data_IF_530026189564
#
_entry.id   IF_530026189564
#
_cell.length_a   1.000
_cell.length_b   1.000
_cell.length_c   1.000
_cell.angle_alpha   90.00
_cell.angle_beta   90.00
_cell.angle_gamma   90.00
#
_symmetry.space_group_name_H-M   'P 1'
#
loop_
_entity.id
_entity.type
_entity.pdbx_description
1 polymer ?
#
# COMPACT_ATOMS: atom_id res chain seq x y z
N UNK A 1 -33.01 13.11 -21.83
CA UNK A 1 -31.60 13.86 -21.72
C UNK A 1 -30.85 12.58 -21.95
N UNK A 2 -29.66 12.80 -22.41
CA UNK A 2 -28.58 11.62 -23.57
C UNK A 2 -27.57 11.29 -22.29
N UNK A 3 -27.43 10.15 -22.68
CA UNK A 3 -26.43 9.88 -21.86
C UNK A 3 -25.16 10.25 -21.36
N UNK A 4 -24.75 11.05 -22.89
CA UNK A 4 -23.56 11.75 -23.38
C UNK A 4 -24.00 13.02 -22.80
N UNK A 5 -25.05 13.86 -22.30
CA UNK A 5 -24.69 15.20 -22.00
C UNK A 5 -24.92 14.60 -20.61
N UNK A 6 -25.65 13.94 -19.60
CA UNK A 6 -24.92 13.58 -18.14
C UNK A 6 -23.77 13.16 -17.87
N UNK A 7 -22.99 12.92 -18.88
CA UNK A 7 -21.30 12.27 -18.68
C UNK A 7 -20.65 13.75 -18.98
N UNK A 8 -20.72 14.79 -19.83
CA UNK A 8 -19.95 15.94 -20.02
C UNK A 8 -20.53 16.86 -19.16
N UNK A 9 -21.95 16.60 -18.14
CA UNK A 9 -22.36 17.33 -17.17
C UNK A 9 -21.18 16.68 -16.12
N UNK A 10 -21.04 15.45 -15.60
CA UNK A 10 -20.57 15.19 -14.73
C UNK A 10 -19.38 15.66 -14.63
N UNK A 11 -18.61 15.32 -15.62
CA UNK A 11 -17.26 16.04 -16.12
C UNK A 11 -16.67 17.15 -15.87
N UNK A 12 -18.04 18.28 -16.37
CA UNK A 12 -17.92 19.88 -16.23
C UNK A 12 -17.81 20.49 -14.86
N UNK A 13 -18.45 19.40 -14.13
CA UNK A 13 -18.96 19.64 -12.55
C UNK A 13 -17.53 19.68 -12.14
N UNK A 14 -16.78 19.14 -12.46
CA UNK A 14 -15.12 19.33 -11.68
C UNK A 14 -14.44 20.32 -12.34
N UNK A 15 -14.88 20.68 -13.64
CA UNK A 15 -13.72 21.94 -14.47
C UNK A 15 -15.04 23.72 -14.29
N UNK A 16 -16.26 23.88 -14.13
CA UNK A 16 -16.59 25.21 -13.56
C UNK A 16 -16.04 25.45 -11.97
N UNK A 17 -15.18 25.70 -12.07
CA UNK A 17 -14.26 27.03 -10.91
C UNK A 17 -15.49 27.83 -11.27
N UNK A 18 -16.70 28.06 -9.93
CA UNK A 18 -17.53 29.23 -9.89
C UNK A 18 -16.69 29.60 -8.31
N UNK A 19 -16.02 30.54 -8.27
CA UNK A 19 -15.33 31.24 -7.27
C UNK A 19 -16.45 31.92 -6.44
N UNK A 20 -17.57 32.18 -6.65
CA UNK A 20 -18.69 32.53 -6.00
C UNK A 20 -19.94 31.62 -5.30
N UNK A 21 -19.55 30.86 -4.88
CA UNK A 21 -20.21 29.95 -4.57
C UNK A 21 -20.14 29.58 -3.06
N UNK A 22 -20.82 30.01 -1.95
CA UNK A 22 -21.01 29.86 -0.94
C UNK A 22 -19.95 29.21 -0.46
N UNK A 23 -18.61 29.22 0.59
CA UNK A 23 -18.03 28.66 1.55
C UNK A 23 -18.48 28.78 3.18
N UNK A 24 -19.73 29.17 3.01
CA UNK A 24 -20.27 29.31 4.42
C UNK A 24 -21.08 28.04 4.88
N UNK A 25 -21.69 27.15 4.37
CA UNK A 25 -22.75 25.81 4.57
C UNK A 25 -21.80 24.70 5.46
N UNK A 26 -20.60 24.85 5.48
CA UNK A 26 -19.92 23.21 6.20
C UNK A 26 -19.67 24.02 7.16
N UNK A 27 -20.19 23.44 8.21
CA UNK A 27 -19.89 23.95 9.90
C UNK A 27 -18.49 22.91 9.88
N UNK A 28 -17.88 23.62 10.32
CA UNK A 28 -16.06 23.01 11.07
C UNK A 28 -15.91 21.93 11.65
N UNK A 29 -16.34 20.75 11.09
CA UNK A 29 -16.29 19.71 11.88
C UNK A 29 -14.61 19.21 11.74
N UNK A 30 -14.07 19.33 13.00
CA UNK A 30 -12.63 19.08 13.16
C UNK A 30 -12.13 17.73 13.18
N UNK A 31 -13.37 16.93 13.08
CA UNK A 31 -13.15 15.47 13.09
C UNK A 31 -13.66 14.80 11.33
N UNK A 32 -14.44 15.43 10.51
CA UNK A 32 -14.86 14.52 9.66
C UNK A 32 -14.26 15.45 8.60
N UNK A 33 -13.14 14.67 7.60
CA UNK A 33 -13.09 14.39 6.18
C UNK A 33 -13.64 14.26 5.16
N UNK A 34 -14.59 14.56 4.67
CA UNK A 34 -15.47 13.91 3.59
C UNK A 34 -14.62 13.16 1.97
N UNK A 35 -13.59 13.55 1.50
CA UNK A 35 -12.81 13.50 0.92
C UNK A 35 -12.23 11.40 1.19
N UNK A 36 -12.06 11.11 2.43
CA UNK A 36 -11.18 10.07 2.85
C UNK A 36 -12.29 8.93 2.47
N UNK A 37 -11.98 7.41 2.69
CA UNK A 37 -13.05 6.39 2.59
C UNK A 37 -13.30 6.52 4.02
N UNK A 38 -14.38 6.22 4.74
CA UNK A 38 -14.56 5.78 5.71
C UNK A 38 -14.84 4.60 6.33
N UNK A 39 -13.58 4.11 6.79
CA UNK A 39 -13.84 2.52 6.94
C UNK A 39 -15.10 2.41 8.35
N UNK A 40 -16.17 1.56 7.98
CA UNK A 40 -16.95 1.33 8.93
C UNK A 40 -16.59 1.11 10.66
N UNK A 41 -16.97 1.87 11.25
CA UNK A 41 -16.24 1.85 12.91
C UNK A 41 -17.07 0.43 13.48
N UNK A 42 -15.97 -0.59 13.90
CA UNK A 42 -16.32 -1.47 15.16
C UNK A 42 -15.00 -1.63 15.23
N UNK A 43 -14.94 -2.59 16.64
CA UNK A 43 -13.63 -2.89 17.39
C UNK A 43 -13.29 -3.95 16.28
N UNK A 44 -14.56 -5.08 15.89
CA UNK A 44 -14.43 -6.13 15.01
C UNK A 44 -13.34 -5.92 13.52
N UNK A 45 -12.65 -4.89 13.24
CA UNK A 45 -12.40 -4.57 11.85
C UNK A 45 -11.18 -3.91 12.70
N UNK A 46 -10.63 -3.81 14.18
CA UNK A 46 -9.38 -3.60 14.28
C UNK A 46 -8.02 -3.78 13.65
N UNK A 47 -8.29 -5.23 13.86
CA UNK A 47 -7.00 -6.28 13.42
C UNK A 47 -7.09 -5.88 11.78
N UNK A 48 -8.09 -6.09 11.30
CA UNK A 48 -8.38 -6.05 9.81
C UNK A 48 -7.46 -4.74 9.45
N UNK A 49 -8.23 -3.89 9.65
CA UNK A 49 -7.73 -2.34 9.35
C UNK A 49 -6.05 -2.18 9.83
N UNK A 50 -5.75 -2.64 10.75
CA UNK A 50 -3.94 -3.17 11.31
C UNK A 50 -3.09 -3.54 9.96
N UNK A 51 -3.70 -4.72 9.20
CA UNK A 51 -3.26 -5.67 8.41
C UNK A 51 -3.11 -4.37 6.87
N UNK A 52 -4.72 -4.11 6.70
CA UNK A 52 -4.75 -3.22 5.46
C UNK A 52 -3.67 -1.71 5.84
N UNK A 53 -3.62 -0.99 6.68
CA UNK A 53 -2.86 -0.39 6.63
C UNK A 53 -1.64 -0.61 6.45
N UNK A 54 -0.94 -1.23 7.17
CA UNK A 54 0.39 -1.65 7.13
C UNK A 54 0.77 -2.10 5.56
N UNK A 55 0.16 -2.97 4.80
CA UNK A 55 0.17 -3.40 3.53
C UNK A 55 0.17 -1.62 2.36
N UNK A 56 -0.63 -1.01 2.84
CA UNK A 56 -1.02 0.28 2.69
C UNK A 56 0.20 1.45 2.38
N UNK A 57 0.74 0.83 3.25
CA UNK A 57 1.99 2.13 3.76
C UNK A 57 3.50 1.89 3.10
N UNK A 58 3.30 0.07 2.72
CA UNK A 58 4.27 -0.29 2.11
C UNK A 58 4.44 -0.33 0.94
N UNK A 59 2.78 -0.36 0.14
CA UNK A 59 2.71 -0.18 -0.95
C UNK A 59 3.16 1.32 -1.07
N UNK A 60 2.57 1.92 -0.17
CA UNK A 60 2.96 3.39 -0.89
C UNK A 60 4.15 4.03 -0.43
N UNK A 61 4.53 3.46 -0.52
CA UNK A 61 6.35 3.75 -0.23
C UNK A 61 7.05 3.39 -1.19
N UNK A 62 6.66 2.76 -2.18
CA UNK A 62 7.45 2.61 -3.78
C UNK A 62 6.68 3.50 -4.79
N UNK A 63 7.98 4.24 -5.30
CA UNK A 63 7.70 4.74 -6.36
C UNK A 63 7.19 3.84 -7.77
N UNK A 64 6.20 4.52 -8.19
CA UNK A 64 5.61 4.85 -9.33
C UNK A 64 5.24 5.66 -10.42
N UNK A 65 6.40 5.66 -11.61
CA UNK A 65 6.56 6.37 -12.52
C UNK A 65 6.09 6.05 -13.86
N UNK A 66 6.11 7.03 -14.23
CA UNK A 66 5.77 7.26 -15.93
C UNK A 66 7.18 7.60 -16.60
N UNK A 67 7.50 6.02 -17.55
CA UNK A 67 8.78 6.09 -17.72
C UNK A 67 8.90 5.88 -19.73
N UNK A 68 10.40 5.84 -20.31
CA UNK A 68 10.63 5.91 -21.60
C UNK A 68 11.09 4.35 -21.55
N UNK A 69 10.82 3.42 -22.76
CA UNK A 69 11.46 2.49 -22.68
C UNK A 69 12.58 2.36 -24.04
N UNK A 70 13.90 1.78 -23.94
CA UNK A 70 14.70 1.68 -24.82
C UNK A 70 13.78 0.61 -26.20
N UNK A 71 14.66 0.24 -27.18
CA UNK A 71 14.12 -0.33 -28.29
C UNK A 71 14.21 -2.07 -27.68
N UNK A 72 14.89 -2.45 -26.15
CA UNK A 72 14.79 -3.36 -25.92
C UNK A 72 13.85 -3.82 -24.65
N UNK A 73 13.54 -2.42 -24.39
CA UNK A 73 12.57 -2.65 -23.30
C UNK A 73 12.98 -2.62 -21.96
N UNK A 74 13.99 -2.02 -22.12
CA UNK A 74 14.84 -1.71 -20.54
C UNK A 74 14.40 0.12 -20.57
N UNK A 75 14.25 0.55 -18.94
CA UNK A 75 14.28 1.82 -18.45
C UNK A 75 15.42 2.78 -19.24
N UNK A 76 14.70 3.47 -20.22
CA UNK A 76 15.37 4.80 -20.40
C UNK A 76 15.43 6.03 -19.14
N UNK A 77 14.78 5.98 -19.70
CA UNK A 77 14.04 7.86 -18.79
C UNK A 77 13.06 8.11 -18.04
N UNK A 78 12.72 9.18 -16.70
CA UNK A 78 11.29 9.07 -16.73
C UNK A 78 10.73 10.35 -17.83
N UNK A 79 9.51 10.06 -17.86
CA UNK A 79 8.65 11.09 -18.24
C UNK A 79 7.93 12.23 -17.75
N UNK A 80 8.30 13.14 -17.61
CA UNK A 80 7.93 14.57 -16.78
C UNK A 80 6.45 14.80 -17.32
N UNK A 81 5.34 14.00 -17.47
CA UNK A 81 3.74 14.17 -17.29
C UNK A 81 3.18 14.37 -16.09
N UNK A 82 2.04 15.15 -16.44
CA UNK A 82 0.98 15.12 -15.37
C UNK A 82 0.61 13.78 -14.42
N UNK A 83 0.49 13.11 -14.98
CA UNK A 83 0.37 11.27 -14.68
C UNK A 83 1.39 11.27 -13.67
N UNK A 84 2.29 11.43 -13.89
CA UNK A 84 3.53 10.70 -13.11
C UNK A 84 3.87 12.05 -11.81
N UNK A 85 3.45 12.97 -12.49
CA UNK A 85 3.12 14.32 -10.83
C UNK A 85 2.19 13.98 -9.56
N UNK A 86 1.20 13.26 -10.58
CA UNK A 86 -0.25 12.80 -9.77
C UNK A 86 0.22 11.62 -8.69
N UNK A 87 1.21 10.44 -9.57
CA UNK A 87 1.22 9.10 -8.68
C UNK A 87 2.45 9.67 -7.43
N UNK A 88 3.75 11.03 -7.75
CA UNK A 88 4.78 10.62 -6.87
C UNK A 88 4.95 12.36 -6.02
N UNK A 89 4.35 13.31 -6.59
CA UNK A 89 4.11 14.52 -5.91
C UNK A 89 2.84 14.88 -5.51
N UNK A 90 1.53 15.20 -6.10
CA UNK A 90 0.42 15.76 -5.98
C UNK A 90 -0.61 15.55 -6.74
N UNK A 91 -1.68 14.16 -6.12
CA UNK A 91 -2.52 13.69 -6.97
C UNK A 91 -3.76 14.55 -6.74
N UNK A 92 -4.10 15.02 -6.13
CA UNK A 92 -5.26 15.97 -6.20
C UNK A 92 -4.88 17.35 -5.18
N UNK A 93 -5.89 18.21 -4.93
CA UNK A 93 -5.77 19.56 -3.71
C UNK A 93 -5.72 18.90 -2.18
N UNK A 94 -6.05 17.88 -1.80
CA UNK A 94 -6.05 17.03 -0.75
C UNK A 94 -5.07 16.47 -0.11
N UNK A 95 -4.45 15.56 -1.48
CA UNK A 95 -3.48 14.01 -1.50
C UNK A 95 -2.46 14.76 -1.85
N UNK A 96 -0.87 13.91 -1.23
CA UNK A 96 -0.38 13.80 -2.45
C UNK A 96 0.12 12.39 -2.97
N UNK A 97 1.18 11.98 -3.77
CA UNK A 97 1.39 11.01 -4.92
C UNK A 97 0.64 9.75 -3.72
N UNK A 98 1.58 9.62 -2.67
CA UNK A 98 2.21 8.99 -1.85
C UNK A 98 0.49 8.50 -0.97
N UNK A 99 -0.23 9.48 -0.40
CA UNK A 99 -1.13 9.33 0.13
C UNK A 99 -2.40 9.10 -0.56
N UNK A 100 -2.67 9.15 -2.03
CA UNK A 100 -3.61 8.74 -2.95
C UNK A 100 -3.47 6.81 -2.99
N UNK A 101 -2.22 6.76 -3.08
CA UNK A 101 -1.69 5.19 -3.31
C UNK A 101 -2.31 4.79 -2.43
N UNK A 102 -2.22 5.36 -0.94
CA UNK A 102 -2.84 4.62 0.57
C UNK A 102 -3.70 4.51 0.14
N UNK A 103 -4.51 5.53 -0.33
CA UNK A 103 -6.23 5.47 0.06
C UNK A 103 -6.76 4.04 -0.93
N UNK A 104 -5.87 4.31 -2.04
CA UNK A 104 -6.41 3.67 -3.32
C UNK A 104 -5.86 1.71 -2.72
N UNK A 105 -4.74 1.55 -2.23
CA UNK A 105 -5.06 0.33 -1.35
C UNK A 105 -5.55 -0.25 -0.83
N UNK A 106 -5.66 0.81 0.34
CA UNK A 106 -6.81 0.43 1.57
C UNK A 106 -8.67 0.38 0.74
N UNK A 107 -8.70 1.31 -0.30
CA UNK A 107 -10.17 0.96 -0.37
C UNK A 107 -9.60 -0.44 -1.33
N UNK A 108 -9.25 -0.75 -2.08
CA UNK A 108 -8.76 -1.98 -2.67
C UNK A 108 -9.19 -3.52 -2.17
N UNK A 109 -8.71 -3.04 -0.87
CA UNK A 109 -8.26 -4.52 0.50
C UNK A 109 -9.67 -4.14 0.82
N UNK A 110 -10.63 -3.21 1.43
CA UNK A 110 -11.86 -3.35 2.44
C UNK A 110 -13.07 -3.67 1.47
N UNK A 111 -12.89 -3.36 -0.55
CA UNK A 111 -14.03 -2.80 -1.23
C UNK A 111 -13.79 -4.31 -2.04
N UNK A 112 -12.60 -4.71 -2.51
CA UNK A 112 -11.95 -6.15 -3.55
C UNK A 112 -12.22 -5.17 -4.94
N UNK A 113 -12.13 -3.81 -4.65
CA UNK A 113 -11.56 -3.59 -6.13
C UNK A 113 -11.80 -1.83 -5.75
N UNK A 114 -10.64 -1.17 -6.54
CA UNK A 114 -11.12 0.14 -6.27
C UNK A 114 -10.90 1.20 -7.66
N UNK A 115 -11.78 2.10 -8.06
CA UNK A 115 -11.15 2.90 -9.37
C UNK A 115 -10.60 4.16 -9.18
N UNK A 116 -9.50 3.97 -10.14
CA UNK A 116 -8.71 4.92 -10.12
C UNK A 116 -9.37 6.23 -10.88
N UNK A 117 -9.91 7.56 -10.79
CA UNK A 117 -10.77 8.33 -11.52
C UNK A 117 -9.82 9.63 -12.21
N UNK A 118 -9.64 10.03 -13.42
CA UNK A 118 -8.78 11.04 -13.62
C UNK A 118 -10.12 12.07 -13.87
N UNK A 119 -9.54 13.23 -12.35
CA UNK A 119 -10.58 14.67 -12.54
C UNK A 119 -10.41 15.54 -13.28
N UNK A 120 -9.24 16.08 -13.35
CA UNK A 120 -8.54 16.84 -14.26
C UNK A 120 -7.93 16.75 -15.70
N UNK A 121 -8.16 16.97 -16.39
CA UNK A 121 -6.95 16.57 -17.37
C UNK A 121 -6.79 17.58 -18.62
N UNK A 122 -5.87 17.66 -19.25
CA UNK A 122 -5.25 18.70 -19.81
C UNK A 122 -6.72 18.74 -21.31
N UNK A 123 -7.25 17.81 -21.90
CA UNK A 123 -8.03 17.87 -23.30
C UNK A 123 -9.08 16.69 -22.69
N UNK A 124 -10.16 17.02 -23.03
CA UNK A 124 -11.29 16.61 -23.05
C UNK A 124 -11.29 15.20 -23.51
N UNK A 125 -11.23 14.11 -22.45
CA UNK A 125 -10.73 12.88 -22.67
C UNK A 125 -11.68 11.88 -24.01
N UNK A 126 -13.05 12.93 -24.03
CA UNK A 126 -14.27 11.96 -25.31
C UNK A 126 -13.33 12.86 -26.53
N UNK A 127 -13.24 13.61 -26.48
CA UNK A 127 -12.28 14.32 -27.99
C UNK A 127 -11.28 13.53 -28.38
N UNK A 128 -10.51 13.63 -27.79
CA UNK A 128 -8.82 13.00 -28.05
C UNK A 128 -8.42 12.04 -26.94
N UNK A 129 -8.19 11.06 -27.90
CA UNK A 129 -7.42 9.78 -27.06
C UNK A 129 -5.95 10.13 -26.52
N UNK A 130 -5.45 11.28 -26.51
CA UNK A 130 -4.23 11.58 -26.56
C UNK A 130 -4.66 12.89 -25.50
N UNK A 131 -4.20 12.29 -23.80
CA UNK A 131 -4.58 13.46 -23.03
C UNK A 131 -3.35 13.36 -21.54
N UNK A 132 -2.82 14.51 -21.29
CA UNK A 132 -2.61 14.52 -20.03
C UNK A 132 -3.33 14.51 -18.43
N UNK A 133 -2.95 13.49 -17.65
CA UNK A 133 -3.72 13.83 -16.51
C UNK A 133 -3.15 14.16 -15.29
N UNK A 134 -4.01 15.77 -14.80
CA UNK A 134 -3.54 16.62 -13.83
C UNK A 134 -4.08 16.32 -12.19
N UNK A 135 -4.74 15.90 -12.33
CA UNK A 135 -5.29 15.37 -10.91
C UNK A 135 -6.34 14.00 -11.08
N UNK A 136 -5.95 13.21 -9.96
CA UNK A 136 -6.25 11.62 -9.71
C UNK A 136 -7.10 11.86 -8.77
N UNK A 137 -8.26 11.16 -8.55
CA UNK A 137 -9.07 10.52 -7.16
C UNK A 137 -9.44 8.87 -6.79
N UNK A 138 -9.48 8.66 -6.07
CA UNK A 138 -9.78 7.28 -5.60
C UNK A 138 -11.36 7.51 -5.57
N UNK A 139 -12.10 5.84 -6.15
CA UNK A 139 -13.66 6.35 -5.79
C UNK A 139 -13.86 5.05 -5.80
N UNK A 140 -15.49 4.90 -5.10
CA UNK A 140 -16.20 3.29 -4.85
C UNK A 140 -16.99 3.08 -6.13
N UNK A 141 -16.97 1.85 -6.19
CA UNK A 141 -17.91 1.54 -7.51
C UNK A 141 -19.22 0.90 -6.64
N UNK A 142 -20.00 1.37 -7.01
CA UNK A 142 -21.43 1.44 -6.86
C UNK A 142 -22.25 0.31 -7.57
N UNK A 143 -21.96 0.55 -8.97
CA UNK A 143 -23.16 -0.29 -10.01
C UNK A 143 -22.25 -0.81 -10.96
N UNK A 144 -21.95 -1.79 -10.89
CA UNK A 144 -21.36 -2.70 -12.59
C UNK A 144 -22.47 -2.57 -13.99
N UNK A 145 -21.82 -2.37 -14.65
CA UNK A 145 -22.54 -2.16 -16.18
C UNK A 145 -21.40 -2.63 -17.37
N UNK A 146 -21.98 -2.92 -18.56
CA UNK A 146 -21.35 -3.49 -19.36
C UNK A 146 -20.01 -2.96 -20.08
N UNK A 147 -20.27 -1.36 -20.34
CA UNK A 147 -19.37 -0.08 -21.17
C UNK A 147 -19.27 0.55 -19.92
N UNK A 148 -19.95 0.77 -19.00
CA UNK A 148 -19.82 1.99 -18.17
C UNK A 148 -19.94 1.35 -16.76
N UNK A 149 -19.07 1.61 -15.49
CA UNK A 149 -19.17 1.88 -14.33
C UNK A 149 -19.94 2.92 -13.65
N UNK A 150 -20.64 2.77 -12.59
CA UNK A 150 -20.78 4.14 -11.24
C UNK A 150 -19.95 4.11 -10.52
N UNK A 151 -19.69 4.88 -10.40
CA UNK A 151 -18.54 5.13 -8.92
C UNK A 151 -18.81 6.29 -7.95
N UNK A 152 -18.99 6.13 -6.80
CA UNK A 152 -18.56 7.47 -5.72
C UNK A 152 -17.35 7.82 -5.53
N UNK A 153 -17.56 9.17 -5.93
CA UNK A 153 -16.40 9.88 -5.91
C UNK A 153 -16.47 10.99 -5.14
N UNK A 154 -15.87 11.87 -4.63
CA UNK A 154 -15.56 12.96 -3.58
C UNK A 154 -15.24 14.52 -4.71
N UNK A 155 -16.17 15.32 -4.71
CA UNK A 155 -16.41 16.54 -5.95
C UNK A 155 -15.50 17.78 -5.08
N UNK A 156 -14.59 18.03 -5.53
CA UNK A 156 -14.22 19.35 -4.91
C UNK A 156 -15.05 20.53 -4.65
N UNK A 157 -15.70 20.53 -5.83
CA UNK A 157 -16.35 22.09 -6.08
C UNK A 157 -17.79 21.73 -4.86
N UNK A 158 -18.52 20.89 -4.71
CA UNK A 158 -19.79 20.72 -3.84
C UNK A 158 -19.14 20.23 -2.32
N UNK A 159 -18.01 19.70 -2.20
CA UNK A 159 -17.76 19.15 -0.98
C UNK A 159 -18.19 17.89 -0.41
N UNK A 160 -18.66 17.28 -1.12
CA UNK A 160 -19.79 15.82 -0.97
C UNK A 160 -19.35 14.69 -2.32
N UNK A 161 -19.43 13.85 -1.51
CA UNK A 161 -19.13 12.06 -2.54
C UNK A 161 -20.59 12.16 -3.76
N UNK A 162 -19.99 11.87 -4.73
CA UNK A 162 -21.37 12.18 -5.66
C UNK A 162 -21.25 11.15 -6.76
N UNK A 163 -22.11 10.62 -6.87
CA UNK A 163 -22.48 9.22 -7.56
C UNK A 163 -22.67 9.19 -8.89
N UNK A 164 -21.19 9.10 -9.88
CA UNK A 164 -21.04 9.70 -10.70
C UNK A 164 -20.72 8.43 -12.13
N UNK A 165 -21.28 8.50 -13.49
CA UNK A 165 -21.70 6.97 -14.55
C UNK A 165 -20.53 7.82 -15.30
N UNK A 166 -19.12 6.56 -15.57
CA UNK A 166 -18.02 7.00 -16.39
C UNK A 166 -18.24 5.14 -16.75
N UNK A 167 -17.80 5.62 -18.67
CA UNK A 167 -17.41 4.81 -19.12
C UNK A 167 -15.88 3.97 -18.52
N UNK A 168 -15.95 2.82 -18.74
CA UNK A 168 -14.75 1.80 -18.30
C UNK A 168 -13.41 1.70 -19.07
N UNK A 169 -13.26 2.65 -20.01
CA UNK A 169 -12.00 3.14 -21.15
C UNK A 169 -11.26 4.24 -20.41
N UNK A 170 -12.01 5.26 -19.37
CA UNK A 170 -11.55 6.09 -18.85
C UNK A 170 -11.11 6.49 -17.30
N UNK A 171 -11.48 4.64 -16.86
CA UNK A 171 -11.36 4.30 -15.63
C UNK A 171 -10.12 3.24 -15.05
N UNK A 172 -9.31 3.53 -14.46
CA UNK A 172 -8.45 2.41 -14.09
C UNK A 172 -9.17 1.77 -12.72
N UNK A 173 -9.55 0.38 -13.45
CA UNK A 173 -10.04 -0.60 -11.90
C UNK A 173 -9.30 -1.39 -11.80
N UNK A 174 -8.56 -1.25 -10.48
CA UNK A 174 -7.59 -2.17 -9.70
C UNK A 174 -8.24 -3.17 -8.77
N UNK A 175 -8.36 -4.45 -8.95
CA UNK A 175 -8.89 -5.81 -8.39
C UNK A 175 -8.05 -6.24 -7.12
N UNK A 176 -8.39 -6.26 -6.16
CA UNK A 176 -7.07 -6.82 -5.22
C UNK A 176 -6.59 -8.42 -5.82
N UNK A 177 -5.20 -8.38 -5.87
CA UNK A 177 -5.17 -10.09 -6.37
C UNK A 177 -4.85 -10.89 -5.29
N UNK A 178 -5.05 -10.70 -4.05
CA UNK A 178 -5.74 -11.21 -2.48
C UNK A 178 -7.18 -11.28 -2.12
N UNK A 179 -8.19 -10.98 -3.81
CA UNK A 179 -9.48 -10.94 -3.15
C UNK A 179 -9.81 -12.79 -2.33
N UNK A 180 -9.27 -13.48 -3.19
CA UNK A 180 -9.87 -14.87 -2.57
C UNK A 180 -9.39 -15.13 -0.58
N UNK A 181 -8.17 -14.28 -0.67
CA UNK A 181 -7.83 -14.10 1.21
C UNK A 181 -8.88 -13.32 1.93
N UNK A 182 -9.30 -12.32 1.44
CA UNK A 182 -9.58 -11.00 1.85
C UNK A 182 -10.61 -10.92 2.14
N UNK A 183 -11.51 -10.60 0.85
CA UNK A 183 -12.42 -9.91 0.07
C UNK A 183 -13.82 -11.73 -0.10
N UNK A 184 -13.58 -12.47 -0.49
CA UNK A 184 -14.69 -13.52 -0.77
C UNK A 184 -15.41 -14.30 0.41
N UNK A 185 -16.69 -13.94 0.49
CA UNK A 185 -17.58 -14.38 1.61
C UNK A 185 -17.41 -15.31 2.66
N UNK A 186 -16.21 -15.90 1.93
CA UNK A 186 -15.80 -17.38 3.55
C UNK A 186 -14.30 -17.39 3.02
N UNK A 187 -13.51 -15.89 2.48
CA UNK A 187 -12.08 -15.95 2.78
C UNK A 187 -11.71 -16.29 4.57
N UNK A 188 -10.53 -16.40 4.88
CA UNK A 188 -10.14 -16.26 6.00
C UNK A 188 -10.16 -14.87 6.87
N UNK A 189 -9.69 -13.37 6.02
CA UNK A 189 -10.71 -12.50 6.65
C UNK A 189 -12.14 -12.21 6.96
N UNK A 190 -12.48 -12.81 6.32
CA UNK A 190 -14.36 -12.68 6.58
C UNK A 190 -14.79 -13.45 8.01
N UNK A 191 -13.79 -14.59 8.18
CA UNK A 191 -14.22 -15.46 9.26
C UNK A 191 -13.33 -14.72 10.32
N UNK A 192 -12.43 -14.23 10.02
CA UNK A 192 -11.98 -13.59 11.39
C UNK A 192 -13.09 -12.24 11.95
N UNK A 193 -13.25 -11.50 11.04
CA UNK A 193 -14.22 -10.31 10.97
C UNK A 193 -15.34 -10.82 12.15
N UNK A 194 -16.32 -11.80 11.33
CA UNK A 194 -17.33 -12.11 12.00
C UNK A 194 -16.91 -13.01 13.82
N UNK A 195 -15.87 -13.61 13.68
CA UNK A 195 -15.43 -14.11 14.90
C UNK A 195 -15.22 -12.86 16.21
N UNK A 196 -14.49 -11.58 15.65
CA UNK A 196 -14.11 -10.33 16.07
C UNK A 196 -15.44 -9.81 16.73
N UNK A 197 -16.39 -9.56 15.79
CA UNK A 197 -18.06 -9.07 15.45
C UNK A 197 -18.71 -10.28 17.08
N UNK A 198 -18.74 -11.76 17.12
CA UNK A 198 -19.07 -12.43 18.20
C UNK A 198 -18.43 -12.35 19.39
N UNK A 199 -17.24 -11.87 19.28
CA UNK A 199 -16.35 -11.64 20.45
C UNK A 199 -16.80 -10.35 21.62
N UNK A 200 -17.50 -9.01 20.31
CA UNK A 200 -17.43 -7.71 21.25
C UNK A 200 -18.81 -7.99 21.38
N UNK A 201 -20.17 -8.35 20.70
CA UNK A 201 -20.67 -9.12 21.08
C UNK A 201 -21.22 -9.66 22.70
N UNK A 202 -20.20 -10.73 23.10
CA UNK A 202 -20.05 -11.48 24.12
C UNK A 202 -19.59 -10.27 25.15
N UNK A 203 -18.56 -9.49 24.88
CA UNK A 203 -17.78 -8.84 25.36
C UNK A 203 -18.96 -7.90 26.65
N UNK A 204 -19.79 -6.85 25.08
CA UNK A 204 -21.23 -6.75 25.77
C UNK A 204 -21.42 -6.69 26.69
N UNK A 205 -22.43 -8.21 26.48
CA UNK A 205 -23.33 -8.77 27.16
C UNK A 205 -22.64 -9.24 28.45
N UNK A 206 -21.53 -9.81 28.84
CA UNK A 206 -20.81 -9.72 29.83
C UNK A 206 -20.31 -8.03 30.68
N UNK A 207 -20.49 -7.53 29.95
CA UNK A 207 -20.00 -6.05 30.89
C UNK A 207 -20.77 -5.83 31.20
N UNK A 208 -22.54 -5.88 30.45
CA UNK A 208 -24.39 -5.12 30.66
C UNK A 208 -24.61 -6.29 32.19
N UNK A 209 -23.41 -6.96 32.47
CA UNK A 209 -24.25 -7.78 34.07
C UNK A 209 -25.54 -9.03 33.54
N UNK A 210 -25.38 -9.16 32.14
CA UNK A 210 -26.86 -10.28 31.53
C UNK A 210 -25.90 -11.06 31.94
N UNK A 211 -25.90 -12.11 32.99
CA UNK A 211 -25.78 -13.35 33.55
C UNK A 211 -26.36 -14.03 32.68
N UNK A 212 -26.00 -15.67 32.49
CA UNK A 212 -26.78 -16.84 31.71
C UNK A 212 -27.77 -17.15 32.79
N UNK A 213 -28.86 -17.12 33.66
CA UNK A 213 -29.49 -17.67 34.99
C UNK A 213 -30.57 -18.59 34.22
N UNK A 214 -30.54 -19.62 34.82
CA UNK A 214 -32.05 -20.60 34.85
C UNK A 214 -32.91 -20.16 35.96
N UNK A 215 -33.91 -19.86 35.86
CA UNK A 215 -34.69 -19.25 37.19
C UNK A 215 -36.12 -20.24 37.40
N UNK A 216 -35.69 -21.06 38.56
CA UNK A 216 -36.49 -22.52 38.56
C UNK A 216 -37.59 -21.62 39.46
N UNK A 217 -39.07 -21.62 38.98
CA UNK A 217 -39.90 -21.25 39.79
C UNK A 217 -40.54 -22.17 40.31
N UNK A 218 -41.63 -22.39 41.17
CA UNK A 218 -41.86 -22.93 42.26
C UNK A 218 -43.11 -23.43 41.68
N UNK A 219 -43.60 -23.35 40.39
CA UNK A 219 -45.04 -23.75 39.95
C UNK A 219 -44.73 -24.16 38.54
N UNK A 220 -45.51 -24.86 37.99
CA UNK A 220 -45.72 -24.94 36.46
C UNK A 220 -46.47 -24.17 35.85
N UNK A 221 -45.72 -23.44 34.55
CA UNK A 221 -45.97 -22.53 33.88
C UNK A 221 -46.85 -23.38 32.38
N UNK A 222 -47.96 -23.09 32.74
CA UNK A 222 -49.10 -24.04 31.70
C UNK A 222 -50.02 -22.85 31.19
N UNK A 223 -50.46 -22.18 31.98
CA UNK A 223 -51.83 -20.81 32.05
C UNK A 223 -51.07 -19.27 31.65
N UNK A 224 -51.75 -18.77 30.84
CA UNK A 224 -51.15 -17.61 30.70
C UNK A 224 -50.81 -16.68 31.97
N UNK A 225 -52.06 -16.30 32.28
CA UNK A 225 -51.75 -16.06 33.72
C UNK A 225 -50.26 -16.18 34.65
N UNK A 226 -50.14 -17.35 34.63
CA UNK A 226 -48.71 -17.68 35.44
C UNK A 226 -47.60 -17.58 34.11
N UNK A 227 -47.81 -17.31 33.54
CA UNK A 227 -46.63 -16.98 32.36
C UNK A 227 -46.47 -15.59 32.06
N UNK A 228 -47.47 -14.52 32.98
CA UNK A 228 -47.09 -13.10 32.86
C UNK A 228 -46.40 -13.18 33.92
N UNK A 229 -46.89 -13.93 34.99
CA UNK A 229 -46.54 -13.99 36.72
C UNK A 229 -44.84 -13.95 36.64
N UNK A 230 -44.36 -15.58 35.66
CA UNK A 230 -43.11 -16.06 35.55
C UNK A 230 -42.17 -14.25 34.43
N UNK A 231 -43.35 -13.68 33.47
CA UNK A 231 -42.39 -12.72 33.21
C UNK A 231 -42.13 -11.23 34.24
N UNK A 232 -43.13 -11.09 35.01
CA UNK A 232 -42.94 -9.81 35.86
C UNK A 232 -41.80 -10.35 36.68
N UNK A 233 -41.76 -11.65 37.18
CA UNK A 233 -40.79 -12.12 37.85
C UNK A 233 -39.39 -11.82 37.51
N UNK A 234 -39.48 -12.30 35.95
CA UNK A 234 -37.73 -12.26 35.15
C UNK A 234 -37.60 -10.64 35.18
N UNK A 235 -38.41 -9.86 35.25
CA UNK A 235 -38.12 -8.20 34.80
C UNK A 235 -37.95 -8.00 36.40
N UNK A 236 -38.56 -8.05 37.48
CA UNK A 236 -37.61 -7.91 38.76
C UNK A 236 -36.62 -8.08 39.08
N UNK A 237 -35.99 -9.38 38.98
CA UNK A 237 -34.80 -10.12 38.66
C UNK A 237 -33.68 -9.25 38.21
N UNK A 238 -33.76 -9.06 36.90
CA UNK A 238 -33.51 -7.96 35.60
C UNK A 238 -32.91 -6.91 36.22
N UNK A 239 -34.22 -5.86 37.04
CA UNK A 239 -33.71 -4.58 37.48
C UNK A 239 -33.55 -4.76 38.60
N UNK A 240 -33.48 -5.68 39.49
CA UNK A 240 -32.35 -6.06 40.97
C UNK A 240 -31.59 -5.84 40.43
N UNK A 241 -30.55 -6.90 39.48
CA UNK A 241 -28.88 -7.07 39.16
C UNK A 241 -28.53 -6.04 38.37
N UNK A 242 -29.68 -5.12 37.95
CA UNK A 242 -29.24 -4.16 37.28
C UNK A 242 -28.70 -2.94 37.73
N UNK A 243 -29.80 -2.65 38.55
CA UNK A 243 -29.68 -2.29 39.99
C UNK A 243 -28.59 -2.07 41.17
N UNK A 244 -28.06 -3.42 41.48
CA UNK A 244 -27.41 -3.75 42.30
C UNK A 244 -25.72 -2.91 41.73
N UNK A 245 -25.34 -2.17 42.46
CA UNK A 245 -23.83 -2.50 42.45
C UNK A 245 -22.96 -4.05 42.54
N UNK A 246 -23.14 -4.45 42.93
CA UNK A 246 -22.33 -5.94 43.29
C UNK A 246 -23.54 -7.25 42.31
N UNK A 247 -24.57 -6.99 41.62
CA UNK A 247 -24.99 -8.25 40.84
C UNK A 247 -25.42 -8.49 42.29
N UNK A 248 -26.27 -8.31 43.25
CA UNK A 248 -26.99 -9.25 44.04
C UNK A 248 -28.26 -9.57 43.86
N UNK A 249 -29.10 -9.86 43.44
CA UNK A 249 -30.71 -10.28 43.85
C UNK A 249 -31.22 -11.15 45.12
N UNK A 250 -32.15 -10.64 45.68
CA UNK A 250 -33.36 -11.39 46.34
C UNK A 250 -34.11 -12.17 45.96
N UNK A 251 -33.98 -14.26 46.27
CA UNK A 251 -34.89 -14.72 45.60
C UNK A 251 -35.81 -15.08 46.79
N UNK A 252 -36.72 -15.96 46.62
CA UNK A 252 -37.74 -16.83 47.54
C UNK A 252 -37.19 -18.14 47.73
N UNK A 253 -37.29 -18.39 49.17
CA UNK A 253 -36.60 -19.90 49.51
C UNK A 253 -37.07 -21.26 48.39
N UNK A 254 -38.02 -20.75 48.13
CA UNK A 254 -39.01 -21.53 47.12
C UNK A 254 -38.11 -21.41 45.73
N UNK A 255 -37.41 -20.51 45.37
CA UNK A 255 -36.64 -20.44 43.87
C UNK A 255 -35.09 -20.78 43.70
N UNK A 256 -34.89 -21.25 42.80
CA UNK A 256 -33.72 -21.69 42.61
C UNK A 256 -32.84 -20.98 41.60
N UNK A 257 -31.89 -19.88 41.63
CA UNK A 257 -31.31 -19.80 40.56
C UNK A 257 -30.12 -20.39 40.36
N UNK A 258 -29.50 -20.72 38.92
CA UNK A 258 -28.55 -21.58 38.63
C UNK A 258 -27.88 -20.16 37.24
N UNK A 259 -26.70 -20.19 38.02
CA UNK A 259 -25.84 -19.35 37.24
C UNK A 259 -25.32 -20.26 36.32
N UNK A 260 -25.65 -19.99 34.30
CA UNK A 260 -24.56 -20.66 33.67
C UNK A 260 -23.16 -20.53 33.66
N UNK A 261 -22.13 -20.86 33.92
CA UNK A 261 -21.06 -20.71 33.47
C UNK A 261 -20.35 -21.21 32.16
N UNK A 262 -20.67 -20.43 31.32
CA UNK A 262 -20.30 -20.52 29.86
C UNK A 262 -18.59 -20.23 29.70
N UNK A 263 -17.93 -21.56 29.18
CA UNK A 263 -16.89 -21.08 28.82
C UNK A 263 -16.45 -20.51 27.82
N UNK A 264 -17.30 -20.14 27.01
CA UNK A 264 -17.02 -19.51 25.86
C UNK A 264 -16.00 -18.71 25.33
N UNK A 265 -15.37 -17.70 26.30
CA UNK A 265 -14.56 -17.14 26.14
C UNK A 265 -13.01 -17.82 25.86
N UNK A 266 -12.57 -18.61 26.22
CA UNK A 266 -11.71 -18.81 25.74
C UNK A 266 -11.19 -19.97 24.96
N UNK A 267 -12.74 -20.74 23.77
CA UNK A 267 -12.30 -21.22 22.72
C UNK A 267 -12.54 -20.21 22.01
N UNK A 268 -13.52 -19.04 21.89
CA UNK A 268 -13.80 -18.07 20.78
C UNK A 268 -12.02 -17.21 20.50
N UNK A 269 -11.32 -17.01 21.71
CA UNK A 269 -10.08 -16.46 21.88
C UNK A 269 -9.03 -17.60 21.13
N UNK A 270 -9.27 -18.37 21.03
CA UNK A 270 -8.23 -19.74 20.60
C UNK A 270 -8.21 -19.26 19.27
N UNK A 271 -9.35 -19.50 18.60
CA UNK A 271 -10.35 -19.43 17.19
C UNK A 271 -9.61 -18.57 16.51
N UNK A 272 -10.03 -16.84 17.11
CA UNK A 272 -9.52 -15.67 17.12
C UNK A 272 -7.99 -15.77 16.17
N UNK A 273 -7.46 -16.02 17.35
CA UNK A 273 -5.45 -16.38 17.32
C UNK A 273 -5.55 -17.17 16.34
N UNK A 274 -6.28 -18.68 15.98
CA UNK A 274 -5.90 -19.36 15.31
C UNK A 274 -6.38 -18.84 13.68
N UNK A 275 -7.13 -17.93 13.32
CA UNK A 275 -7.87 -17.42 12.22
C UNK A 275 -6.59 -16.31 12.04
N UNK A 276 -5.54 -15.52 12.56
CA UNK A 276 -5.39 -14.32 12.33
C UNK A 276 -3.86 -14.82 11.88
N UNK A 277 -3.28 -16.45 12.71
CA UNK A 277 -2.00 -16.64 11.98
C UNK A 277 -2.55 -17.05 11.09
N UNK A 278 -3.30 -17.84 10.63
CA UNK A 278 -3.75 -18.26 9.42
C UNK A 278 -4.02 -17.27 8.43
N UNK A 279 -4.32 -16.36 8.64
CA UNK A 279 -4.49 -14.65 7.77
C UNK A 279 -3.49 -14.54 7.59
N UNK A 280 -2.24 -14.37 8.53
CA UNK A 280 -1.06 -13.93 8.34
C UNK A 280 -0.27 -15.16 7.71
N UNK A 281 -0.09 -15.97 7.66
CA UNK A 281 0.43 -17.31 6.60
C UNK A 281 0.44 -16.76 5.52
N UNK A 282 -1.16 -16.62 4.91
CA UNK A 282 -1.74 -16.72 3.59
C UNK A 282 -1.12 -15.85 2.98
N UNK A 283 -1.14 -14.36 3.88
CA UNK A 283 -0.62 -13.10 3.10
C UNK A 283 0.46 -12.74 2.99
N UNK A 284 1.31 -13.99 3.97
CA UNK A 284 3.02 -14.03 4.10
C UNK A 284 3.94 -12.38 4.89
N UNK A 285 2.72 -12.62 5.69
CA UNK A 285 2.89 -11.48 6.94
C UNK A 285 3.38 -12.42 8.31
N UNK A 286 4.10 -11.88 8.95
CA UNK A 286 4.36 -12.13 10.10
C UNK A 286 4.47 -11.27 11.38
N UNK A 287 4.03 -11.99 12.97
CA UNK A 287 4.26 -10.93 13.63
C UNK A 287 5.35 -10.21 13.68
N UNK A 288 6.57 -10.52 13.39
CA UNK A 288 8.06 -9.67 13.05
C UNK A 288 7.39 -8.83 12.36
N UNK A 289 6.38 -8.92 11.06
CA UNK A 289 6.53 -7.36 10.48
C UNK A 289 5.59 -6.36 10.90
N UNK A 290 4.57 -7.25 11.73
CA UNK A 290 3.57 -6.00 12.10
C UNK A 290 4.66 -5.24 13.40
N UNK A 291 5.14 -5.57 14.08
CA UNK A 291 6.15 -5.51 15.52
C UNK A 291 7.03 -4.53 14.98
N UNK A 292 7.73 -4.98 13.72
CA UNK A 292 8.83 -3.88 13.01
C UNK A 292 10.02 -4.86 13.49
N UNK A 293 9.97 -5.68 14.05
CA UNK A 293 11.23 -6.74 14.53
C UNK A 293 11.59 -8.14 13.14
N UNK A 294 11.12 -7.86 11.87
CA UNK A 294 11.47 -8.66 10.96
C UNK A 294 12.70 -8.18 10.26
N UNK A 295 13.24 -9.80 10.01
CA UNK A 295 14.75 -9.76 9.48
C UNK A 295 14.53 -9.74 8.42
N UNK A 296 15.13 -9.37 7.43
CA UNK A 296 15.85 -8.85 6.06
C UNK A 296 14.76 -10.28 5.07
N UNK A 297 15.16 -11.13 5.38
CA UNK A 297 14.27 -12.60 4.82
C UNK A 297 13.41 -12.27 5.00
N UNK A 298 12.60 -12.25 5.59
CA UNK A 298 11.26 -12.34 6.03
C UNK A 298 10.41 -11.15 5.60
N UNK A 299 11.00 -9.62 5.34
CA UNK A 299 10.80 -8.74 4.91
C UNK A 299 11.00 -9.02 3.19
N UNK A 300 12.17 -10.13 2.78
CA UNK A 300 12.15 -9.92 1.34
C UNK A 300 10.71 -10.90 0.61
N UNK A 301 10.39 -12.14 1.38
CA UNK A 301 9.27 -12.08 0.98
C UNK A 301 7.91 -11.79 1.67
N UNK A 302 7.78 -10.76 2.51
CA UNK A 302 6.69 -10.23 2.69
C UNK A 302 6.52 -8.86 1.32
N UNK A 303 7.69 -8.63 0.75
CA UNK A 303 7.45 -7.60 -0.37
C UNK A 303 6.96 -8.64 -1.65
N UNK A 304 7.71 -9.53 -1.99
CA UNK A 304 7.40 -10.48 -3.32
C UNK A 304 6.12 -11.28 -3.18
N UNK A 305 5.42 -11.45 -1.77
CA UNK A 305 4.37 -12.45 -2.31
C UNK A 305 3.39 -11.41 -1.91
N UNK A 306 3.31 -10.17 -1.18
CA UNK A 306 1.97 -9.58 -0.82
C UNK A 306 2.16 -8.14 -1.36
N UNK A 307 3.24 -6.97 -1.65
CA UNK A 307 3.15 -5.68 -1.69
C UNK A 307 3.44 -6.01 -3.59
N UNK A 308 4.34 -6.86 -3.81
CA UNK A 308 4.74 -6.66 -5.21
C UNK A 308 3.22 -6.92 -6.50
N UNK A 309 2.67 -8.23 -5.83
CA UNK A 309 1.53 -8.38 -6.28
C UNK A 309 0.33 -7.28 -6.40
N UNK A 310 0.38 -6.74 -5.67
CA UNK A 310 -0.35 -5.32 -5.16
C UNK A 310 -0.05 -3.79 -5.86
N UNK A 311 1.16 -4.07 -6.03
CA UNK A 311 2.28 -2.90 -6.69
C UNK A 311 1.66 -3.05 -8.49
N UNK A 312 2.08 -4.61 -9.01
CA UNK A 312 1.64 -4.79 -10.37
C UNK A 312 0.57 -4.61 -10.65
N UNK A 313 -0.67 -5.22 -9.93
CA UNK A 313 -1.83 -5.12 -10.18
C UNK A 313 -2.09 -3.29 -10.55
N UNK A 314 -1.92 -2.79 -9.89
CA UNK A 314 -2.19 -0.75 -9.99
C UNK A 314 -1.17 -0.96 -11.25
N UNK A 315 -0.25 -1.08 -11.55
CA UNK A 315 0.99 -0.56 -12.69
C UNK A 315 0.01 -1.10 -14.13
N UNK A 316 0.04 -2.36 -13.88
CA UNK A 316 -1.20 -2.77 -15.01
C UNK A 316 -2.51 -2.56 -15.60
N UNK A 317 -3.09 -1.84 -14.55
CA UNK A 317 -4.12 -0.85 -14.54
C UNK A 317 -3.63 0.17 -14.77
N UNK A 318 -3.30 1.01 -14.87
CA UNK A 318 -2.50 2.43 -15.38
C UNK A 318 -1.93 2.05 -16.67
N UNK A 319 -1.42 1.72 -17.18
CA UNK A 319 -0.99 1.02 -18.37
C UNK A 319 -2.01 0.84 -19.26
N UNK A 320 -3.04 0.25 -18.92
CA UNK A 320 -3.77 -0.15 -19.59
C UNK A 320 -4.99 0.69 -20.27
N UNK A 321 -5.26 1.90 -19.21
CA UNK A 321 -6.15 2.48 -19.02
C UNK A 321 -5.39 3.95 -19.61
N UNK A 322 -4.43 4.45 -19.02
CA UNK A 322 -4.23 5.85 -19.32
C UNK A 322 -2.48 5.77 -19.89
N UNK A 323 -2.14 5.23 -20.88
CA UNK A 323 -1.76 4.92 -21.83
C UNK A 323 -1.88 4.53 -23.18
N UNK A 324 -1.96 5.28 -24.38
CA UNK A 324 -2.69 5.05 -25.76
C UNK A 324 -2.01 4.01 -26.41
N UNK A 325 -2.14 3.41 -27.37
CA UNK A 325 -1.46 2.09 -27.81
C UNK A 325 -0.72 3.03 -28.75
N UNK A 326 -0.63 4.37 -28.98
CA UNK A 326 0.69 4.75 -29.65
C UNK A 326 1.76 5.07 -28.76
N UNK A 327 1.21 5.66 -27.34
CA UNK A 327 2.01 5.99 -26.48
C UNK A 327 3.24 4.70 -26.19
N UNK A 328 2.34 3.42 -26.10
CA UNK A 328 3.09 2.33 -25.72
C UNK A 328 3.86 1.57 -26.76
N UNK A 329 3.93 1.79 -28.13
CA UNK A 329 4.26 1.58 -28.89
C UNK A 329 5.75 2.88 -29.49
N UNK A 330 5.55 3.34 -28.69
CA UNK A 330 6.70 4.73 -28.55
C UNK A 330 7.40 4.20 -27.53
N UNK A 331 7.45 3.61 -27.13
CA UNK A 331 8.28 2.83 -26.02
C UNK A 331 7.78 3.43 -24.09
N UNK A 332 6.49 4.52 -24.20
CA UNK A 332 6.06 4.89 -22.96
C UNK A 332 5.22 3.58 -22.05
N UNK A 333 6.09 3.82 -20.94
CA UNK A 333 5.27 2.65 -19.74
C UNK A 333 5.46 3.18 -18.24
N UNK A 334 4.55 2.23 -17.91
CA UNK A 334 4.57 2.57 -16.02
C UNK A 334 5.49 1.42 -15.68
N UNK A 335 6.28 2.19 -14.40
CA UNK A 335 7.15 0.88 -13.84
C UNK A 335 7.08 1.75 -12.69
N UNK A 336 7.29 1.03 -11.54
CA UNK A 336 7.40 0.58 -9.94
C UNK A 336 9.30 0.13 -10.33
N UNK A 337 9.66 1.43 -8.99
CA UNK A 337 11.13 0.88 -9.06
C UNK A 337 11.38 0.52 -7.33
N UNK A 338 11.60 -0.72 -6.98
CA UNK A 338 12.22 -1.29 -5.75
C UNK A 338 13.19 -0.48 -5.35
N UNK A 339 13.93 0.45 -4.33
CA UNK A 339 14.94 0.67 -3.86
C UNK A 339 15.69 -0.74 -3.00
N UNK A 340 16.59 -1.20 -3.79
CA UNK A 340 17.65 -2.77 -3.35
C UNK A 340 17.93 -2.29 -2.02
N UNK A 341 18.66 -0.70 -1.57
CA UNK A 341 19.32 -0.58 -0.26
C UNK A 341 18.49 -0.28 0.30
N UNK A 342 17.17 0.01 0.67
CA UNK A 342 16.35 0.31 1.29
C UNK A 342 16.36 -0.37 2.87
N UNK A 343 16.42 -1.79 2.06
CA UNK A 343 16.26 -3.23 3.45
C UNK A 343 17.70 -3.81 3.70
N UNK A 344 18.44 -3.21 3.49
CA UNK A 344 19.74 -3.27 3.33
C UNK A 344 20.79 -2.78 4.61
N UNK A 345 21.31 -3.47 5.35
CA UNK A 345 21.88 -3.22 6.99
C UNK A 345 23.08 -1.82 6.33
N UNK A 346 23.23 -1.56 6.83
CA UNK A 346 24.25 -0.12 6.71
C UNK A 346 26.00 -0.55 5.82
N UNK A 347 25.83 -1.91 6.54
CA UNK A 347 27.29 -2.34 7.10
C UNK A 347 27.52 -3.15 5.71
N UNK A 348 26.37 -3.73 5.06
CA UNK A 348 25.93 -4.66 3.54
C UNK A 348 26.07 -3.78 2.61
N UNK A 349 25.36 -2.66 2.51
CA UNK A 349 25.68 -1.40 1.84
C UNK A 349 27.00 -1.15 1.05
N UNK A 350 28.35 -1.31 2.40
CA UNK A 350 29.84 -0.85 1.85
C UNK A 350 30.30 -1.87 0.92
N UNK A 351 29.77 -3.56 1.36
CA UNK A 351 30.05 -4.65 0.51
C UNK A 351 29.51 -4.53 -0.88
N UNK A 352 28.39 -4.42 -0.79
CA UNK A 352 27.37 -4.28 -2.06
C UNK A 352 27.58 -3.38 -2.74
N UNK A 353 28.35 -1.85 -2.97
CA UNK A 353 29.16 -0.61 -3.10
C UNK A 353 30.36 -0.90 -3.85
N UNK A 354 31.05 -1.82 -2.76
CA UNK A 354 32.51 -2.43 -3.11
C UNK A 354 32.51 -2.53 -4.72
N UNK A 355 31.66 -3.92 -4.60
CA UNK A 355 31.76 -4.67 -5.73
C UNK A 355 30.66 -4.24 -6.73
N UNK A 356 29.83 -3.59 -6.93
CA UNK A 356 28.87 -3.06 -7.83
C UNK A 356 30.22 -1.89 -8.16
N UNK A 357 30.69 -0.94 -8.02
CA UNK A 357 31.42 0.07 -8.68
C UNK A 357 33.12 -0.57 -9.08
N UNK A 358 33.40 -1.60 -8.71
CA UNK A 358 34.74 -3.10 -9.20
C UNK A 358 33.54 -3.46 -10.40
N UNK A 359 33.05 -3.70 -10.77
CA UNK A 359 32.28 -4.38 -11.99
C UNK A 359 31.65 -3.46 -12.68
N UNK A 360 31.93 -2.02 -12.83
CA UNK A 360 31.39 -1.37 -13.40
C UNK A 360 29.53 -1.34 -13.64
N UNK A 361 29.04 -1.67 -12.17
CA UNK A 361 27.78 -1.14 -12.28
C UNK A 361 27.03 0.08 -12.06
N UNK A 362 27.95 0.75 -11.24
CA UNK A 362 27.04 1.85 -10.24
C UNK A 362 28.21 2.76 -10.51
N UNK A 363 28.29 3.78 -10.23
CA UNK A 363 29.63 4.99 -10.40
C UNK A 363 29.38 5.54 -9.00
N UNK A 364 30.73 6.07 -8.60
CA UNK A 364 30.48 6.82 -7.37
C UNK A 364 29.64 7.92 -6.64
N UNK A 365 29.68 8.08 -7.67
CA UNK A 365 28.37 9.19 -7.25
C UNK A 365 26.94 8.92 -7.33
N UNK A 366 26.75 7.87 -7.87
CA UNK A 366 25.10 6.84 -8.03
C UNK A 366 25.40 6.35 -6.39
N UNK A 367 26.77 5.79 -5.96
CA UNK A 367 26.54 5.08 -4.57
C UNK A 367 26.36 6.38 -3.33
N UNK A 368 27.30 7.69 -3.91
CA UNK A 368 26.85 8.71 -2.78
C UNK A 368 25.54 9.15 -2.77
N UNK A 369 24.93 9.05 -3.40
CA UNK A 369 23.30 9.77 -4.01
C UNK A 369 22.69 8.30 -2.94
N UNK A 370 22.94 7.24 -2.88
CA UNK A 370 22.00 6.18 -2.39
C UNK A 370 22.43 6.48 -0.76
N UNK A 371 23.49 6.95 -0.20
CA UNK A 371 23.75 6.81 1.01
C UNK A 371 23.61 8.08 1.71
N UNK A 372 23.19 8.97 0.53
CA UNK A 372 21.97 10.68 0.90
C UNK A 372 23.67 11.08 1.14
N UNK A 373 24.36 11.26 0.19
CA UNK A 373 26.01 12.65 0.00
C UNK A 373 25.61 13.18 -0.72
N UNK A 374 26.14 14.32 -0.62
CA UNK A 374 25.92 15.03 -2.12
C UNK A 374 27.09 14.75 -2.93
N UNK A 375 26.87 14.57 -4.30
CA UNK A 375 27.44 14.45 -5.46
C UNK A 375 29.21 14.73 -5.17
N UNK A 376 29.98 14.28 -5.89
CA UNK A 376 31.14 15.17 -6.01
C UNK A 376 31.15 15.35 -7.52
N UNK A 377 32.24 16.69 -7.31
CA UNK A 377 31.90 17.60 -8.21
C UNK A 377 33.41 17.32 -9.21
N UNK A 378 34.08 15.75 -8.70
CA UNK A 378 35.15 15.37 -9.83
C UNK A 378 34.66 14.58 -10.93
N UNK A 379 34.69 14.86 -11.97
CA UNK A 379 34.39 13.99 -13.56
C UNK A 379 34.51 12.60 -13.32
N UNK A 380 35.41 12.18 -12.49
CA UNK A 380 35.95 11.09 -12.39
C UNK A 380 34.59 10.06 -11.84
N UNK A 381 33.92 10.87 -10.66
CA UNK A 381 33.20 10.29 -10.10
C UNK A 381 31.50 9.69 -10.65
N UNK A 382 31.57 9.92 -12.04
CA UNK A 382 30.75 9.78 -12.76
C UNK A 382 30.78 9.11 -14.08
N UNK A 383 32.30 8.19 -13.71
CA UNK A 383 32.88 7.20 -15.04
C UNK A 383 32.30 5.68 -14.28
N UNK A 384 31.88 5.10 -14.68
CA UNK A 384 32.43 3.78 -14.86
C UNK A 384 33.84 3.16 -14.70
N UNK A 385 34.46 3.06 -13.48
CA UNK A 385 35.93 2.61 -13.39
C UNK A 385 36.18 1.25 -12.82
N UNK A 386 36.25 0.58 -13.93
CA UNK A 386 36.88 -0.97 -12.93
C UNK A 386 38.19 -0.73 -12.57
N UNK A 387 38.22 -0.74 -11.06
CA UNK A 387 39.57 -0.85 -10.31
C UNK A 387 40.74 -1.78 -10.05
N UNK A 388 40.07 -3.23 -11.00
CA UNK A 388 40.48 -4.32 -11.13
C UNK A 388 41.48 -4.23 -11.90
N UNK A 389 41.52 -2.88 -13.11
CA UNK A 389 41.96 -2.98 -14.42
C UNK A 389 42.58 -2.13 -14.02
N UNK A 390 44.24 -2.06 -14.33
CA UNK A 390 45.18 -0.57 -14.61
C UNK A 390 44.91 0.35 -15.72
N UNK A 391 43.87 0.98 -15.33
CA UNK A 391 43.61 2.25 -16.70
C UNK A 391 45.22 3.09 -17.25
N UNK A 392 45.36 2.35 -18.76
CA UNK A 392 46.46 2.96 -19.43
C UNK A 392 46.16 4.68 -18.82
N UNK A 393 46.80 5.71 -18.63
CA UNK A 393 46.67 6.81 -18.78
C UNK A 393 46.65 7.77 -20.07
N UNK A 394 45.73 7.78 -20.44
CA UNK A 394 45.37 8.84 -21.76
C UNK A 394 46.24 10.01 -21.42
N UNK A 395 47.58 9.84 -22.11
CA UNK A 395 48.20 11.23 -22.31
C UNK A 395 47.39 12.36 -22.98
N UNK A 396 46.54 13.20 -22.45
CA UNK A 396 46.01 14.03 -23.42
C UNK A 396 47.81 14.94 -23.51
N UNK A 397 48.93 14.83 -24.38
CA UNK A 397 49.65 16.10 -25.04
C UNK A 397 50.07 15.75 -25.88
N UNK A 398 49.75 16.07 -27.27
CA UNK A 398 50.41 16.00 -28.02
C UNK A 398 51.08 17.39 -28.44
N UNK A 399 53.00 16.15 -27.91
CA UNK A 399 53.93 17.00 -28.06
C UNK A 399 54.92 15.85 -29.30
N UNK A 400 54.80 16.60 -30.92
CA UNK A 400 55.82 16.11 -31.22
C UNK A 400 57.23 16.12 -31.59
N UNK A 401 57.89 15.26 -30.95
CA UNK A 401 59.78 15.07 -30.26
C UNK A 401 60.11 14.20 -32.00
N UNK A 402 60.38 15.04 -32.83
CA UNK A 402 61.32 14.36 -33.70
C UNK A 402 62.67 13.40 -32.90
N UNK A 403 63.44 12.73 -33.58
CA UNK A 403 64.15 11.76 -33.06
C UNK A 403 65.54 12.36 -33.41
N UNK A 404 66.53 12.36 -32.59
CA UNK A 404 68.05 12.63 -32.51
C UNK A 404 68.49 11.59 -33.44
N UNK A 405 69.57 12.02 -34.31
CA UNK A 405 70.52 11.81 -34.88
C UNK A 405 71.86 10.55 -34.23
N UNK A 406 72.24 9.36 -34.36
CA UNK A 406 72.93 8.82 -34.21
C UNK A 406 74.42 9.58 -34.95
N UNK A 407 75.42 9.74 -33.02
CA UNK A 407 76.47 9.68 -33.49
C UNK A 407 77.21 8.53 -32.65
N UNK A 408 77.81 7.70 -33.63
CA UNK A 408 79.12 6.70 -33.50
C UNK A 408 80.04 7.18 -33.00
N UNK A 409 80.68 6.48 -31.76
CA UNK A 409 81.96 6.18 -31.64
C UNK A 409 82.28 5.10 -30.22
N UNK A 410 83.18 4.51 -31.14
CA UNK A 410 83.60 3.06 -30.36
C UNK A 410 84.09 2.73 -29.55
N UNK A 411 84.18 1.71 -29.03
CA UNK A 411 85.85 1.34 -27.80
C UNK A 411 85.07 0.38 -27.01
N UNK A 412 85.68 -0.41 -27.16
CA UNK A 412 85.85 -1.66 -26.60
C UNK A 412 86.32 -2.00 -24.76
N UNK A 413 86.02 -3.42 -24.84
CA UNK A 413 86.82 -4.69 -24.37
C UNK A 413 86.67 -4.75 -22.82
N UNK A 414 85.97 -6.64 -23.05
CA UNK A 414 86.64 -7.14 -21.42
C UNK A 414 86.35 -6.90 -20.15
N UNK A 415 85.06 -7.99 -19.32
CA UNK A 415 85.96 -9.01 -19.03
C UNK A 415 84.70 -9.78 -18.25
N UNK A 416 84.07 -10.77 -18.20
CA UNK A 416 83.48 -11.98 -17.15
C UNK A 416 84.17 -12.55 -15.87
N UNK A 417 83.93 -12.80 -15.27
CA UNK A 417 82.59 -13.78 -14.75
C UNK A 417 82.69 -14.25 -13.41
N UNK A 418 81.04 -14.73 -12.88
CA UNK A 418 81.41 -15.93 -12.26
C UNK A 418 81.31 -15.63 -10.90
N UNK A 419 80.19 -16.11 -9.81
CA UNK A 419 80.21 -17.34 -9.03
C UNK A 419 78.73 -16.55 -8.15
N UNK A 420 77.64 -17.76 -8.28
CA UNK A 420 77.27 -18.83 -7.19
C UNK A 420 77.44 -18.44 -6.06
N UNK A 421 76.17 -19.13 -5.63
CA UNK A 421 76.30 -19.74 -4.44
C UNK A 421 74.61 -19.62 -3.41
N UNK A 422 74.01 -20.02 -3.50
CA UNK A 422 73.55 -20.90 -2.49
C UNK A 422 73.39 -20.40 -0.99
N UNK A 423 71.75 -21.01 -0.56
CA UNK A 423 71.43 -21.77 0.77
C UNK A 423 70.50 -20.66 1.77
N UNK A 424 69.47 -21.00 1.66
CA UNK A 424 69.12 -21.99 3.50
C UNK A 424 68.21 -20.65 4.66
N UNK A 425 67.33 -19.96 4.65
CA UNK A 425 66.28 -21.20 5.69
C UNK A 425 65.12 -21.05 5.17
#
# INVERSE_FOLDING_TARGET
>A
MDLVTRIKRGWNAFRNRDPTRDYYDYGSSYYYRPDRPIFTRGNERSIATSVYNRIALDVSAIAIQHVRLDDNGRFSSIIESGLNNCLNLDANLDQTGRAFIQDAVMSMLDEGCVALVPVVTDIDPEKSNSYDILSMRTGRIIEWRPAHVKVRIYNEETGKKEDIMLPKSMVAIVENPLYAVINEPNSTMQRLIRKLSLLDVTDEQTASGKLDLIIQLPYVIKTEARQKQAEERRKAIEMQLSSSKYGIAYTDGTERITQLNRSVENNLMKQIEYLTNMLYSQLGITQAIMDGTADDKTMLNYYSRTIEPIVSAIVDELKRKFLTKTARSQGQSIMFFRDPFRLVPVNDIAEIADKFTRNEILTSNEVRQIVGMKPSEDPKADQLINSNIAQAKENASGETDTPPEETDTGGSIMDKPISAVRNNK
#
